data_IF_686503309482
#
_entry.id   IF_686503309482
#
_cell.length_a   1.000
_cell.length_b   1.000
_cell.length_c   1.000
_cell.angle_alpha   90.00
_cell.angle_beta   90.00
_cell.angle_gamma   90.00
#
_symmetry.space_group_name_H-M   'P 1'
#
loop_
_entity.id
_entity.type
_entity.pdbx_description
1 polymer ?
#
# COMPACT_ATOMS: atom_id res chain seq x y z
N UNK A 1 4.35 -1.21 0.06
CA UNK A 1 3.93 -2.97 -0.04
C UNK A 1 3.18 -3.72 -0.24
N UNK A 2 3.16 -4.65 -1.63
CA UNK A 2 1.74 -5.43 -1.12
C UNK A 2 1.87 -6.66 -0.43
N UNK A 3 1.33 -7.22 0.40
CA UNK A 3 2.05 -8.06 1.44
C UNK A 3 1.14 -9.32 1.31
N UNK A 4 2.06 -10.36 1.56
CA UNK A 4 0.95 -11.74 2.09
C UNK A 4 1.43 -11.93 3.41
N UNK A 5 0.15 -12.11 4.34
CA UNK A 5 -0.14 -12.64 5.64
C UNK A 5 -1.02 -13.82 5.65
N UNK A 6 -0.83 -14.78 6.76
CA UNK A 6 -1.59 -15.81 7.16
C UNK A 6 -2.20 -16.07 7.96
N UNK A 7 -3.62 -16.73 8.24
CA UNK A 7 -4.60 -17.01 9.63
C UNK A 7 -4.42 -18.11 9.79
N UNK A 8 -3.10 -19.19 9.30
CA UNK A 8 -2.97 -20.53 9.57
C UNK A 8 -2.28 -20.51 10.68
N UNK A 9 -2.84 -21.00 12.20
CA UNK A 9 -1.97 -20.84 13.19
C UNK A 9 -0.65 -21.83 12.91
N UNK A 10 -0.94 -23.05 12.21
CA UNK A 10 0.76 -23.82 11.61
C UNK A 10 1.57 -23.50 10.86
N UNK A 11 1.23 -22.32 10.11
CA UNK A 11 2.28 -21.85 9.37
C UNK A 11 2.53 -20.21 10.02
N UNK A 12 1.73 -19.39 10.63
CA UNK A 12 1.87 -18.48 11.23
C UNK A 12 3.22 -17.72 12.23
N UNK A 13 3.65 -16.82 11.40
CA UNK A 13 4.57 -16.16 12.31
C UNK A 13 4.39 -14.78 12.88
N UNK A 14 3.88 -14.51 14.27
CA UNK A 14 3.66 -13.74 14.66
C UNK A 14 3.66 -12.07 14.56
N UNK A 15 3.41 -10.81 14.31
CA UNK A 15 3.83 -9.59 14.29
C UNK A 15 4.71 -9.17 15.02
N UNK A 16 5.67 -9.08 15.15
CA UNK A 16 6.30 -8.73 16.43
C UNK A 16 6.49 -6.98 16.35
N UNK A 17 7.12 -6.04 17.83
CA UNK A 17 7.53 -5.31 17.16
C UNK A 17 8.45 -4.65 17.12
N UNK A 18 8.96 -4.27 16.03
CA UNK A 18 10.16 -3.52 14.79
C UNK A 18 11.12 -2.82 15.61
N UNK A 19 12.17 -2.62 15.49
CA UNK A 19 13.04 -2.33 16.16
C UNK A 19 13.13 -0.73 15.84
N UNK A 20 13.08 -0.05 16.40
CA UNK A 20 12.98 1.77 16.63
C UNK A 20 11.53 1.83 16.48
N UNK A 21 10.48 1.51 16.99
CA UNK A 21 9.32 1.51 16.58
C UNK A 21 8.86 2.98 17.41
N UNK A 22 7.95 3.98 16.81
CA UNK A 22 7.53 4.86 17.14
C UNK A 22 6.08 4.98 17.17
N UNK A 23 5.08 4.87 17.87
CA UNK A 23 3.12 4.94 17.98
C UNK A 23 3.15 6.51 17.39
N UNK A 24 3.88 7.14 17.75
CA UNK A 24 2.84 8.99 17.08
C UNK A 24 3.12 8.48 15.33
N UNK A 25 4.09 7.91 14.50
CA UNK A 25 3.68 7.99 13.48
C UNK A 25 2.31 7.37 12.44
N UNK A 26 1.60 7.01 13.63
CA UNK A 26 0.06 6.39 13.52
C UNK A 26 -1.09 7.41 13.99
N UNK A 27 -0.66 8.41 14.82
CA UNK A 27 -1.40 9.52 15.04
C UNK A 27 -3.03 9.66 14.50
N UNK A 28 -2.05 9.95 12.81
CA UNK A 28 -3.66 10.30 11.96
C UNK A 28 -4.47 9.15 11.76
N UNK A 29 -3.99 7.99 11.65
CA UNK A 29 -4.92 6.56 11.95
C UNK A 29 -5.78 6.66 12.97
N UNK A 30 -5.31 7.09 13.84
CA UNK A 30 -6.43 7.10 15.24
C UNK A 30 -7.38 7.80 15.10
N UNK A 31 -6.85 9.33 14.29
CA UNK A 31 -8.12 10.26 14.34
C UNK A 31 -8.79 10.04 13.47
N UNK A 32 -8.42 9.32 11.95
CA UNK A 32 -9.44 8.65 11.01
C UNK A 32 -10.26 7.34 11.57
N UNK A 33 -9.88 6.29 12.41
CA UNK A 33 -10.71 5.62 13.22
C UNK A 33 -11.52 5.90 14.01
N UNK A 34 -11.48 6.87 14.65
CA UNK A 34 -12.27 7.93 15.98
C UNK A 34 -13.51 8.56 14.83
N UNK A 35 -13.53 8.76 13.66
CA UNK A 35 -14.51 9.57 12.70
C UNK A 35 -15.11 8.46 12.47
N UNK A 36 -14.28 7.50 11.65
CA UNK A 36 -15.05 6.86 10.27
C UNK A 36 -15.72 5.08 11.25
N UNK A 37 -14.94 5.19 12.09
CA UNK A 37 -15.40 3.67 13.01
C UNK A 37 -15.71 2.61 12.19
N UNK A 38 -14.73 2.02 11.66
CA UNK A 38 -14.16 1.09 11.00
C UNK A 38 -14.95 -0.09 11.64
N UNK A 39 -15.63 -1.18 11.13
CA UNK A 39 -16.49 -2.35 11.48
C UNK A 39 -14.94 -3.47 11.79
N UNK A 40 -14.35 -3.76 10.13
CA UNK A 40 -13.40 -4.47 9.93
C UNK A 40 -11.83 -4.09 9.51
N UNK A 41 -11.26 -4.93 9.50
CA UNK A 41 -9.57 -3.90 8.75
C UNK A 41 -9.97 -3.64 7.17
N UNK A 42 -10.98 -4.57 6.40
CA UNK A 42 -11.15 -4.66 5.34
C UNK A 42 -11.87 -2.85 4.90
N UNK A 43 -12.52 -2.63 5.74
CA UNK A 43 -13.35 -1.18 5.64
C UNK A 43 -12.60 -0.38 6.02
N UNK A 44 -11.37 -0.20 5.07
CA UNK A 44 -10.53 1.18 5.05
C UNK A 44 -9.96 1.26 5.36
N UNK A 45 -9.01 0.01 6.40
CA UNK A 45 -7.58 0.07 7.33
C UNK A 45 -6.49 -0.52 6.78
N UNK A 46 -7.03 -1.86 5.96
CA UNK A 46 -6.40 -2.66 5.37
C UNK A 46 -6.97 -3.56 4.07
N UNK A 47 -6.89 -3.50 3.12
CA UNK A 47 -7.47 -4.55 1.74
C UNK A 47 -6.87 -5.87 1.75
N UNK A 48 -7.60 -6.56 1.82
CA UNK A 48 -7.17 -7.81 2.59
C UNK A 48 -8.35 -8.81 1.62
N UNK A 49 -7.14 -9.09 0.34
CA UNK A 49 -7.83 -10.32 -0.35
C UNK A 49 -7.69 -11.31 -0.52
N UNK A 50 -8.11 -12.30 0.16
CA UNK A 50 -8.18 -13.83 0.29
C UNK A 50 -8.03 -14.48 -0.69
N UNK A 51 -6.87 -15.22 -0.33
CA UNK A 51 -5.77 -16.27 -1.44
C UNK A 51 -5.76 -17.39 -1.17
N UNK A 52 -5.81 -18.54 -1.96
CA UNK A 52 -5.56 -20.15 -1.82
C UNK A 52 -4.42 -20.21 -0.56
N UNK A 53 -4.92 -21.30 0.55
CA UNK A 53 -3.92 -22.01 1.76
C UNK A 53 -4.04 -20.83 2.58
N UNK A 54 -5.36 -20.44 3.02
CA UNK A 54 -5.24 -19.46 4.14
C UNK A 54 -4.26 -17.98 4.33
N UNK A 55 -3.52 -17.61 2.56
CA UNK A 55 -2.99 -16.63 2.07
C UNK A 55 -3.51 -15.40 2.01
N UNK A 56 -3.15 -14.60 1.84
CA UNK A 56 -3.61 -12.81 1.44
C UNK A 56 -2.84 -12.36 0.23
N UNK A 57 -3.95 -11.48 -0.54
CA UNK A 57 -3.32 -10.37 -1.04
C UNK A 57 -3.21 -9.13 0.41
N UNK A 58 -2.41 -8.00 0.24
CA UNK A 58 -3.09 -7.12 1.15
C UNK A 58 -2.52 -5.90 0.13
N UNK A 59 -3.08 -5.02 0.47
CA UNK A 59 -3.22 -3.47 -0.70
C UNK A 59 -3.22 -2.58 0.14
N UNK A 60 -2.91 -1.11 -0.67
CA UNK A 60 -3.68 0.10 -0.10
C UNK A 60 -4.88 -0.20 -0.02
N UNK A 61 -5.78 0.52 1.11
CA UNK A 61 -6.83 0.52 1.32
C UNK A 61 -7.23 1.96 2.14
N UNK A 62 -7.86 2.57 2.35
CA UNK A 62 -8.02 4.04 2.95
C UNK A 62 -6.87 5.36 3.02
N UNK A 63 -7.61 6.29 3.58
CA UNK A 63 -6.16 7.11 3.81
C UNK A 63 -4.75 7.27 4.42
N UNK A 64 -4.60 6.06 5.25
CA UNK A 64 -3.84 5.26 6.07
C UNK A 64 -3.57 4.14 5.89
N UNK A 65 -3.00 3.70 5.01
CA UNK A 65 -2.92 1.67 5.12
C UNK A 65 -1.43 1.65 4.79
N UNK A 66 -0.85 0.48 3.79
CA UNK A 66 0.23 -0.21 3.66
C UNK A 66 0.96 0.82 2.89
N UNK A 67 0.44 1.96 1.67
CA UNK A 67 1.26 2.60 1.21
C UNK A 67 1.85 3.92 2.15
N UNK A 68 3.36 3.82 2.10
CA UNK A 68 3.66 4.95 3.12
C UNK A 68 3.73 6.39 1.53
N UNK A 69 2.80 6.41 1.42
CA UNK A 69 2.24 7.66 0.13
C UNK A 69 3.34 9.36 0.44
N UNK A 70 3.64 9.56 -0.83
CA UNK A 70 4.67 10.48 -0.93
C UNK A 70 5.97 10.57 0.16
N UNK A 71 6.74 9.31 0.50
CA UNK A 71 7.81 8.81 0.97
C UNK A 71 9.11 7.95 -0.13
N UNK A 72 8.65 8.31 -1.65
CA UNK A 72 9.49 7.24 -2.11
C UNK A 72 9.66 8.28 -3.32
N UNK A 73 9.42 9.54 -3.84
CA UNK A 73 9.62 10.36 -4.05
C UNK A 73 11.27 11.09 -5.61
N UNK A 74 12.03 10.67 -4.04
CA UNK A 74 13.37 10.50 -4.21
C UNK A 74 13.90 9.13 -5.01
N UNK A 75 13.23 8.02 -5.10
CA UNK A 75 13.28 7.04 -5.55
C UNK A 75 13.67 6.79 -6.30
N UNK A 76 13.56 6.87 -7.56
CA UNK A 76 13.72 6.77 -8.68
C UNK A 76 15.53 7.77 -9.63
N UNK A 77 15.59 8.91 -9.01
CA UNK A 77 16.78 9.24 -9.21
C UNK A 77 17.85 9.03 -8.11
N UNK A 78 17.46 8.66 -6.56
CA UNK A 78 18.45 8.72 -5.78
C UNK A 78 18.93 7.34 -6.41
N UNK A 79 20.55 7.67 -5.66
CA UNK A 79 21.51 6.63 -5.40
C UNK A 79 21.23 5.84 -4.41
N UNK A 80 21.95 4.54 -4.60
CA UNK A 80 22.45 3.71 -4.12
C UNK A 80 21.76 3.57 -2.72
N UNK A 81 22.37 4.34 -2.31
CA UNK A 81 22.19 4.73 -0.55
C UNK A 81 21.07 5.27 -0.17
N UNK A 82 20.63 6.26 -0.70
CA UNK A 82 19.58 7.18 -0.87
C UNK A 82 18.33 6.46 -0.85
N UNK A 83 17.93 4.96 -1.92
CA UNK A 83 17.17 3.82 -2.47
C UNK A 83 17.08 3.17 -1.38
N UNK A 84 18.42 2.91 -0.63
CA UNK A 84 18.51 1.72 0.57
C UNK A 84 17.68 2.01 1.68
N UNK A 85 18.31 3.63 1.82
CA UNK A 85 17.20 4.08 3.21
C UNK A 85 15.83 4.59 2.90
N UNK A 86 15.17 4.68 1.60
CA UNK A 86 13.98 4.92 1.21
C UNK A 86 13.24 3.34 1.85
N UNK A 87 13.51 2.30 1.29
CA UNK A 87 13.15 0.95 1.06
C UNK A 87 13.28 0.75 2.44
N UNK A 88 14.08 0.85 3.79
CA UNK A 88 14.29 0.58 5.19
C UNK A 88 13.34 1.40 5.83
N UNK A 89 13.18 2.60 5.13
CA UNK A 89 12.22 3.36 5.81
C UNK A 89 10.62 2.54 5.78
N UNK A 90 10.36 1.94 4.57
CA UNK A 90 8.93 1.74 4.23
C UNK A 90 8.97 0.60 4.98
N UNK A 91 9.77 -0.28 4.69
CA UNK A 91 9.75 -1.46 5.70
C UNK A 91 9.75 -1.48 6.94
N UNK A 92 10.09 -0.77 7.36
CA UNK A 92 10.14 0.07 8.95
C UNK A 92 8.44 0.78 9.28
N UNK A 93 8.15 1.46 8.28
CA UNK A 93 7.03 1.74 8.28
C UNK A 93 5.61 0.91 8.82
N UNK A 94 6.13 -0.24 7.43
CA UNK A 94 4.92 -0.94 7.20
C UNK A 94 5.36 -1.99 8.37
N UNK A 95 6.21 -2.50 8.67
CA UNK A 95 5.94 -3.36 9.95
C UNK A 95 5.31 -2.67 11.41
N UNK A 96 5.57 -1.50 11.20
CA UNK A 96 5.08 -0.48 12.35
C UNK A 96 4.12 -0.58 12.45
N UNK A 97 3.12 -0.21 11.23
CA UNK A 97 1.62 -0.08 11.14
C UNK A 97 1.14 -1.33 11.53
N UNK A 98 1.55 -2.41 10.93
CA UNK A 98 0.77 -4.08 11.60
C UNK A 98 1.07 -4.29 12.92
N UNK A 99 2.01 -3.91 13.52
CA UNK A 99 1.67 -3.78 14.86
C UNK A 99 1.59 -3.05 15.77
N UNK A 100 1.30 -1.78 15.29
CA UNK A 100 0.33 -0.58 15.95
C UNK A 100 -1.54 -1.09 15.77
N UNK A 101 -1.74 -1.53 14.53
CA UNK A 101 -3.51 -1.99 14.72
C UNK A 101 -3.05 -2.95 15.65
N UNK A 102 -2.37 -3.92 15.36
CA UNK A 102 -2.96 -5.51 16.37
C UNK A 102 -2.54 -5.59 18.38
N UNK A 103 -1.78 -4.07 18.22
CA UNK A 103 -1.25 -4.04 19.80
C UNK A 103 -1.38 -2.52 20.27
N UNK A 104 -1.14 -1.38 19.82
CA UNK A 104 -1.50 -0.50 20.11
C UNK A 104 -3.31 -0.39 21.12
N UNK A 105 -3.00 -0.07 22.03
CA UNK A 105 -4.51 -0.04 23.43
C UNK A 105 -5.35 1.20 22.67
N UNK A 106 -5.10 2.22 22.07
CA UNK A 106 -5.99 3.35 21.60
C UNK A 106 -6.88 2.76 20.46
N UNK A 107 -6.29 2.08 19.64
CA UNK A 107 -6.91 0.88 18.74
C UNK A 107 -8.22 0.41 19.31
N UNK A 108 -9.09 0.52 18.94
CA UNK A 108 -10.62 -0.54 18.56
C UNK A 108 -10.12 -1.60 18.91
N UNK A 109 -10.89 -2.39 19.91
CA UNK A 109 -10.49 -3.69 20.43
C UNK A 109 -10.84 -4.82 19.35
N UNK A 110 -12.18 -4.72 18.16
CA UNK A 110 -12.23 -5.82 17.74
C UNK A 110 -11.07 -5.60 16.26
N UNK A 111 -11.01 -4.24 15.85
CA UNK A 111 -10.04 -4.28 15.15
C UNK A 111 -8.15 -4.52 15.57
N UNK A 112 -8.33 -4.49 16.98
CA UNK A 112 -6.95 -4.98 17.13
C UNK A 112 -6.86 -6.60 16.91
N UNK A 113 -8.26 -7.05 17.85
CA UNK A 113 -8.33 -8.74 17.24
C UNK A 113 -8.25 -9.38 16.29
N UNK A 114 -8.90 -8.75 15.28
CA UNK A 114 -8.86 -9.28 13.75
C UNK A 114 -7.50 -9.00 13.63
N UNK A 115 -6.50 -7.81 13.50
CA UNK A 115 -5.27 -7.83 13.35
C UNK A 115 -4.23 -9.23 14.11
N UNK A 116 -4.51 -9.37 14.60
CA UNK A 116 -3.74 -10.53 15.56
C UNK A 116 -4.22 -11.50 15.29
N UNK A 117 -5.40 -12.26 14.22
CA UNK A 117 -5.31 -13.59 13.86
C UNK A 117 -4.36 -13.87 12.65
N UNK A 118 -3.73 -12.59 11.64
CA UNK A 118 -2.77 -12.55 11.17
C UNK A 118 -1.04 -12.81 10.69
N UNK A 119 -0.38 -13.31 10.47
CA UNK A 119 1.22 -12.86 10.48
C UNK A 119 1.68 -13.61 9.63
N UNK A 120 2.76 -13.45 9.21
CA UNK A 120 4.16 -13.66 8.28
C UNK A 120 4.02 -15.37 7.73
N UNK A 121 3.49 -15.49 6.79
CA UNK A 121 3.41 -16.74 6.31
C UNK A 121 5.16 -17.67 6.71
N UNK A 122 5.57 -18.67 7.48
CA UNK A 122 6.34 -19.60 7.45
C UNK A 122 7.16 -20.19 6.09
N UNK A 123 6.60 -20.46 5.19
CA UNK A 123 6.15 -21.16 3.71
C UNK A 123 6.37 -20.20 2.45
N UNK A 124 6.38 -18.61 3.15
CA UNK A 124 6.76 -17.50 2.15
C UNK A 124 7.86 -16.59 1.92
N UNK A 125 9.12 -16.14 1.18
CA UNK A 125 9.49 -15.69 1.81
C UNK A 125 10.76 -16.15 2.51
N UNK A 126 11.28 -17.24 2.17
CA UNK A 126 12.32 -17.58 3.40
C UNK A 126 13.86 -17.26 3.62
N UNK A 127 14.15 -16.40 2.43
CA UNK A 127 15.09 -16.18 1.69
C UNK A 127 15.03 -14.57 2.16
N UNK A 128 14.09 -13.61 2.98
CA UNK A 128 13.92 -12.77 3.22
C UNK A 128 13.29 -12.69 4.52
N UNK A 129 12.99 -13.39 5.72
CA UNK A 129 12.99 -13.30 6.84
C UNK A 129 10.99 -13.33 6.55
N UNK A 130 10.68 -14.29 5.88
CA UNK A 130 9.35 -14.16 5.61
C UNK A 130 8.39 -12.94 5.34
N UNK A 131 9.30 -11.92 4.74
CA UNK A 131 8.36 -10.75 4.60
C UNK A 131 8.82 -10.37 3.12
N UNK A 132 7.47 -9.80 2.16
CA UNK A 132 7.86 -9.22 0.24
C UNK A 132 8.96 -8.69 0.36
N UNK A 133 9.93 -9.20 -0.48
CA UNK A 133 11.19 -8.35 -0.89
C UNK A 133 10.98 -6.82 -1.55
N UNK A 134 9.74 -6.99 -2.49
CA UNK A 134 9.08 -6.20 -3.35
C UNK A 134 8.50 -4.89 -2.43
N UNK A 135 9.40 -3.40 -2.62
CA UNK A 135 8.71 -2.59 -2.67
C UNK A 135 8.11 -2.04 -3.40
N UNK A 136 6.64 -1.28 -3.01
CA UNK A 136 5.75 -1.50 -3.85
C UNK A 136 6.39 0.83 -4.06
N UNK A 137 7.31 0.68 -5.24
CA UNK A 137 7.31 2.16 -6.09
C UNK A 137 6.81 2.61 -7.23
N UNK A 138 5.65 3.68 -7.28
CA UNK A 138 4.72 3.95 -8.34
C UNK A 138 5.83 4.91 -8.42
N UNK A 139 6.23 5.96 -7.89
CA UNK A 139 7.44 6.92 -8.40
C UNK A 139 8.02 6.64 -9.33
N UNK A 140 7.96 6.56 -10.54
CA UNK A 140 9.38 5.76 -11.65
C UNK A 140 9.13 6.97 -12.68
N UNK A 141 10.54 6.46 -13.64
CA UNK A 141 10.89 7.51 -15.02
C UNK A 141 10.11 6.11 -15.82
N UNK A 142 9.53 7.28 -16.58
CA UNK A 142 9.28 6.73 -18.14
C UNK A 142 9.91 7.44 -18.85
N UNK A 143 9.95 6.42 -20.26
CA UNK A 143 10.15 6.44 -21.46
C UNK A 143 9.24 7.60 -22.37
N UNK A 144 10.79 8.33 -22.51
CA UNK A 144 10.20 9.73 -23.84
C UNK A 144 10.17 8.79 -24.94
N UNK A 145 9.46 8.13 -25.48
CA UNK A 145 9.00 7.98 -27.05
C UNK A 145 8.95 8.57 -27.74
N UNK A 146 9.09 7.83 -29.63
CA UNK A 146 7.96 8.84 -30.09
C UNK A 146 6.77 9.33 -30.21
N UNK A 147 6.33 8.30 -29.53
CA UNK A 147 4.66 8.47 -29.03
C UNK A 147 4.72 8.83 -27.38
N UNK A 148 3.78 9.41 -26.99
CA UNK A 148 3.48 9.52 -25.67
C UNK A 148 2.22 9.26 -25.28
N UNK A 149 1.31 8.19 -24.94
CA UNK A 149 -0.19 8.03 -24.49
C UNK A 149 0.13 9.04 -23.30
N UNK A 150 -1.65 9.63 -23.53
CA UNK A 150 -2.07 10.66 -22.81
C UNK A 150 -3.81 9.80 -22.32
N UNK A 151 -4.00 10.97 -21.20
CA UNK A 151 -5.67 10.84 -21.25
C UNK A 151 -6.57 10.86 -22.13
N UNK A 152 -6.26 11.36 -23.23
CA UNK A 152 -7.17 11.63 -24.92
C UNK A 152 -6.68 10.58 -25.42
N UNK A 153 -6.20 9.59 -25.38
CA UNK A 153 -5.84 8.50 -26.03
C UNK A 153 -6.59 7.14 -25.03
N UNK A 154 -7.06 7.48 -24.32
CA UNK A 154 -7.31 6.37 -22.78
C UNK A 154 -8.79 6.51 -22.79
N UNK A 155 -9.11 8.07 -23.30
CA UNK A 155 -10.59 8.44 -23.33
C UNK A 155 -10.95 8.36 -24.56
N UNK A 156 -10.35 8.11 -25.50
CA UNK A 156 -10.83 7.40 -27.07
C UNK A 156 -11.05 9.19 -27.46
N UNK A 157 -10.74 10.21 -27.31
CA UNK A 157 -10.50 11.63 -27.92
C UNK A 157 -9.64 11.44 -28.94
N UNK A 158 -8.06 10.79 -28.76
CA UNK A 158 -7.28 10.82 -29.90
C UNK A 158 -7.27 9.51 -30.39
N UNK A 159 -7.03 9.31 -31.64
CA UNK A 159 -6.96 7.44 -31.60
C UNK A 159 -5.37 7.27 -32.05
N UNK A 160 -5.03 5.98 -31.72
CA UNK A 160 -3.62 5.85 -32.19
C UNK A 160 -3.59 5.05 -33.20
N UNK A 161 -2.72 5.60 -33.91
CA UNK A 161 -2.61 4.72 -35.53
C UNK A 161 -2.08 3.63 -35.55
N UNK A 162 -0.94 3.54 -35.05
CA UNK A 162 -0.31 2.32 -35.03
C UNK A 162 -0.36 1.53 -33.79
N UNK A 163 -1.56 1.24 -33.09
CA UNK A 163 -1.83 0.83 -31.92
C UNK A 163 -1.08 -0.69 -31.81
N UNK A 164 -0.68 -1.45 -30.93
CA UNK A 164 0.11 -2.39 -31.12
C UNK A 164 -0.39 -3.48 -29.84
N UNK A 165 -1.39 -3.07 -29.27
CA UNK A 165 -2.25 -4.18 -28.52
C UNK A 165 -3.20 -2.95 -27.58
N UNK A 166 -4.72 -3.99 -26.99
CA UNK A 166 -5.68 -3.51 -26.36
C UNK A 166 -5.62 -3.27 -25.03
N UNK A 167 -6.19 -2.71 -24.03
CA UNK A 167 -6.46 -2.71 -22.83
C UNK A 167 -7.68 -2.31 -22.44
N UNK A 168 -8.04 -3.05 -21.34
CA UNK A 168 -9.72 -2.70 -20.81
C UNK A 168 -9.53 -2.29 -19.71
N UNK A 169 -8.95 -1.47 -19.18
CA UNK A 169 -8.58 -1.02 -17.57
C UNK A 169 -9.09 0.45 -17.12
N UNK A 170 -10.04 0.51 -16.40
CA UNK A 170 -10.29 1.83 -16.04
C UNK A 170 -8.35 2.43 -15.81
N UNK A 171 -8.51 4.15 -15.82
CA UNK A 171 -7.19 5.02 -15.58
C UNK A 171 -7.46 4.92 -13.83
N UNK A 172 -6.16 4.17 -13.73
CA UNK A 172 -5.93 4.31 -11.93
C UNK A 172 -4.59 5.00 -12.09
N UNK A 173 -4.84 6.26 -11.15
CA UNK A 173 -3.70 6.67 -10.52
C UNK A 173 -3.49 6.25 -9.07
N UNK A 174 -2.22 6.83 -8.46
CA UNK A 174 -1.98 6.22 -6.88
C UNK A 174 -1.78 7.88 -6.47
N UNK A 175 -2.67 7.26 -5.16
CA UNK A 175 -2.27 8.88 -4.05
C UNK A 175 -0.46 9.36 -4.17
N UNK A 176 -0.47 10.78 -4.31
CA UNK A 176 1.28 10.95 -4.19
C UNK A 176 1.37 11.80 -3.53
N UNK A 177 0.80 12.31 -2.43
CA UNK A 177 0.72 13.20 -1.34
C UNK A 177 -0.13 12.48 0.04
N UNK A 178 0.46 12.70 0.91
CA UNK A 178 -0.72 13.00 2.27
C UNK A 178 -0.25 13.97 3.22
N UNK A 179 -1.32 14.95 3.50
CA UNK A 179 -1.73 15.77 4.09
C UNK A 179 -2.60 15.66 5.45
N UNK A 180 -2.20 16.82 5.95
CA UNK A 180 -2.98 17.10 7.28
C UNK A 180 -3.83 18.20 6.98
N UNK A 181 -5.12 18.42 6.76
CA UNK A 181 -6.07 19.42 6.71
C UNK A 181 -7.21 19.18 8.20
N UNK A 182 -7.25 20.27 8.48
CA UNK A 182 -8.14 20.00 9.60
C UNK A 182 -7.65 18.99 10.43
N UNK A 183 -6.65 18.85 10.57
CA UNK A 183 -6.20 17.56 11.76
C UNK A 183 -6.23 16.65 12.06
N UNK A 184 -6.70 16.21 10.50
CA UNK A 184 -7.06 14.78 9.94
C UNK A 184 -6.45 14.65 8.20
N UNK A 185 -6.50 13.40 8.61
CA UNK A 185 -5.42 12.87 7.14
C UNK A 185 -5.92 13.07 5.59
N UNK A 186 -5.22 13.72 4.68
CA UNK A 186 -6.19 13.58 3.18
C UNK A 186 -5.25 12.86 2.45
N UNK A 187 -5.97 11.89 1.57
CA UNK A 187 -4.53 11.94 0.38
C UNK A 187 -5.28 12.65 -0.98
N UNK A 188 -4.04 13.06 -1.54
CA UNK A 188 -3.87 13.92 -2.74
C UNK A 188 -3.52 12.74 -4.41
N UNK A 189 -3.51 13.08 -5.36
CA UNK A 189 -3.84 12.47 -6.44
C UNK A 189 -4.23 11.13 -6.95
N UNK A 190 -5.52 10.77 -6.26
CA UNK A 190 -6.09 9.30 -6.58
C UNK A 190 -6.85 10.01 -7.56
N UNK A 191 -6.98 9.58 -8.74
CA UNK A 191 -7.98 9.58 -10.01
C UNK A 191 -8.28 8.54 -10.48
N UNK A 192 -9.56 7.37 -10.74
CA UNK A 192 -9.69 6.67 -11.08
C UNK A 192 -10.79 7.37 -11.73
N UNK A 193 -10.67 6.81 -13.58
CA UNK A 193 -11.77 7.52 -14.40
C UNK A 193 -11.77 5.96 -15.58
N UNK A 194 -13.25 6.08 -16.01
CA UNK A 194 -13.20 4.88 -17.10
C UNK A 194 -12.23 5.40 -18.36
N UNK A 195 -11.36 4.45 -18.84
CA UNK A 195 -10.45 4.92 -20.25
C UNK A 195 -10.99 3.09 -20.78
N UNK A 196 -10.54 3.46 -22.02
CA UNK A 196 -11.36 2.73 -23.12
C UNK A 196 -10.20 2.60 -24.14
N UNK A 197 -9.84 1.31 -24.92
CA UNK A 197 -9.20 2.37 -25.96
C UNK A 197 -8.13 1.19 -26.93
N UNK A 198 -7.77 1.91 -27.57
CA UNK A 198 -6.04 0.81 -28.54
C UNK A 198 -5.13 1.53 -27.62
N UNK A 199 -4.64 0.72 -27.45
CA UNK A 199 -2.81 1.68 -26.58
C UNK A 199 -1.80 1.03 -27.84
#
# INVERSE_FOLDING_TARGET
YRLCLTNDPANKIDITRPAGYDSSMFELLLRYIAVFKPKELNDRVLKIDNMPNHKTDINNNGPFSTDYIGMNWNYPDGDYNTRKQILADQLHYTKGLLYFIGHDPRMPEHLRKEMLQWGYPKDEYTDNNNFTPQAYIRESRRMIGAYVMTQNNCEARETVADAVGMAAYTMDSHNCERLVVNGMVKNEGDVQKGGFGPY
#
